data_IF_656288055621
#
_entry.id   IF_656288055621
#
_cell.length_a   1.000
_cell.length_b   1.000
_cell.length_c   1.000
_cell.angle_alpha   90.00
_cell.angle_beta   90.00
_cell.angle_gamma   90.00
#
_symmetry.space_group_name_H-M   'P 1'
#
loop_
_entity.id
_entity.type
_entity.pdbx_description
1 polymer ?
#
# COMPACT_ATOMS: atom_id res chain seq x y z
N UNK A 1 -15.78 6.94 -23.02
CA UNK A 1 -15.75 8.46 -21.85
C UNK A 1 -14.42 8.47 -22.46
N UNK A 2 -14.54 9.04 -23.56
CA UNK A 2 -13.32 9.87 -24.32
C UNK A 2 -12.79 11.20 -23.38
N UNK A 3 -11.70 11.13 -23.78
CA UNK A 3 -10.78 11.93 -22.75
C UNK A 3 -10.71 13.19 -23.43
N UNK A 4 -11.64 14.01 -22.50
CA UNK A 4 -11.79 15.11 -22.93
C UNK A 4 -10.55 16.69 -22.90
N UNK A 5 -9.86 16.03 -22.98
CA UNK A 5 -8.13 16.38 -22.51
C UNK A 5 -7.95 17.28 -24.15
N UNK A 6 -8.37 17.55 -24.96
CA UNK A 6 -7.87 18.51 -25.99
C UNK A 6 -8.71 19.82 -25.41
N UNK A 7 -8.30 20.51 -24.31
CA UNK A 7 -8.32 21.63 -23.37
C UNK A 7 -8.37 22.15 -24.57
N UNK A 8 -8.90 23.58 -25.17
CA UNK A 8 -8.38 24.42 -25.95
C UNK A 8 -7.82 25.55 -25.26
N UNK A 9 -6.21 24.73 -25.64
CA UNK A 9 -5.04 25.28 -25.02
C UNK A 9 -4.69 26.29 -25.98
N UNK A 10 -5.28 27.00 -26.52
CA UNK A 10 -5.27 28.76 -27.34
C UNK A 10 -3.70 29.60 -26.92
N UNK A 11 -4.08 29.39 -25.72
CA UNK A 11 -3.35 30.30 -24.90
C UNK A 11 -1.89 29.79 -23.87
N UNK A 12 -1.78 28.92 -24.17
CA UNK A 12 -0.70 28.12 -23.60
C UNK A 12 0.38 27.20 -24.35
N UNK A 13 1.82 27.77 -24.26
CA UNK A 13 2.76 27.62 -24.91
C UNK A 13 3.31 25.87 -25.46
N UNK A 14 3.61 25.75 -26.84
CA UNK A 14 4.13 24.20 -26.87
C UNK A 14 4.89 23.55 -25.43
N UNK A 15 5.73 24.05 -25.16
CA UNK A 15 6.71 23.70 -23.91
C UNK A 15 5.07 23.30 -23.32
N UNK A 16 4.70 24.10 -22.41
CA UNK A 16 3.67 23.74 -21.38
C UNK A 16 2.75 22.37 -21.62
N UNK A 17 2.51 22.71 -23.17
CA UNK A 17 1.40 21.35 -23.50
C UNK A 17 2.01 20.39 -23.74
N UNK A 18 3.23 20.15 -24.13
CA UNK A 18 3.72 18.93 -23.86
C UNK A 18 4.37 18.35 -21.76
N UNK A 19 5.08 19.56 -21.41
CA UNK A 19 4.57 19.51 -19.54
C UNK A 19 3.01 18.44 -19.52
N UNK A 20 2.22 19.10 -19.50
CA UNK A 20 1.10 18.86 -19.12
C UNK A 20 0.57 16.87 -19.68
N UNK A 21 1.17 16.60 -21.06
CA UNK A 21 0.39 15.73 -21.60
C UNK A 21 1.62 14.32 -21.08
N UNK A 22 3.01 15.03 -20.81
CA UNK A 22 3.47 13.75 -21.19
C UNK A 22 4.26 13.66 -19.17
N UNK A 23 4.04 14.33 -18.39
CA UNK A 23 3.90 14.54 -17.32
C UNK A 23 3.09 13.44 -16.17
N UNK A 24 1.90 13.87 -16.67
CA UNK A 24 1.08 12.89 -16.29
C UNK A 24 1.29 10.99 -17.04
N UNK A 25 2.12 10.94 -18.05
CA UNK A 25 1.66 10.01 -18.45
C UNK A 25 3.65 9.12 -18.01
N UNK A 26 4.19 10.11 -17.01
CA UNK A 26 5.44 9.33 -16.14
C UNK A 26 5.15 9.50 -15.11
N UNK A 27 4.32 10.30 -14.39
CA UNK A 27 4.19 10.03 -12.99
C UNK A 27 2.77 8.80 -12.48
N UNK A 28 1.66 9.24 -13.44
CA UNK A 28 0.64 8.40 -13.07
C UNK A 28 1.26 6.88 -12.88
N UNK A 29 2.12 5.76 -13.64
CA UNK A 29 2.05 4.43 -13.82
C UNK A 29 2.98 4.60 -12.62
N UNK A 30 3.90 5.37 -11.74
CA UNK A 30 5.18 5.62 -10.84
C UNK A 30 4.22 5.77 -9.66
N UNK A 31 3.01 6.80 -9.57
CA UNK A 31 1.80 6.26 -8.44
C UNK A 31 1.05 5.40 -7.81
N UNK A 32 0.80 4.78 -9.52
CA UNK A 32 0.27 2.87 -9.65
C UNK A 32 0.50 1.81 -8.82
N UNK A 33 2.13 2.39 -9.43
CA UNK A 33 3.05 1.11 -9.27
C UNK A 33 3.38 1.47 -7.51
N UNK A 34 3.24 2.39 -6.80
CA UNK A 34 3.34 2.47 -5.51
C UNK A 34 2.12 2.16 -4.45
N UNK A 35 1.37 2.91 -5.16
CA UNK A 35 0.03 3.04 -4.40
C UNK A 35 -1.21 1.55 -3.95
N UNK A 36 -1.17 1.11 -5.68
CA UNK A 36 -1.92 -0.02 -6.03
C UNK A 36 -1.42 -1.44 -5.12
N UNK A 37 -0.07 -1.55 -4.82
CA UNK A 37 -0.06 -2.85 -4.13
C UNK A 37 -0.41 -3.15 -2.46
N UNK A 38 -0.71 -1.85 -2.03
CA UNK A 38 -1.65 -1.73 -0.85
C UNK A 38 -2.64 -2.30 -0.77
N UNK A 39 -3.52 -1.87 -1.79
CA UNK A 39 -4.83 -2.72 -2.37
C UNK A 39 -5.11 -4.06 -2.07
N UNK A 40 -4.96 -4.86 -1.32
CA UNK A 40 -5.78 -6.01 -1.10
C UNK A 40 -6.64 -6.70 -0.51
N UNK A 41 -7.69 -7.40 -1.14
CA UNK A 41 -8.38 -8.27 -0.04
C UNK A 41 -7.94 -8.92 1.11
N UNK A 42 -7.90 -8.71 2.64
CA UNK A 42 -7.48 -10.00 3.56
C UNK A 42 -8.40 -10.32 3.91
N UNK A 43 -8.15 -11.74 3.99
CA UNK A 43 -9.02 -12.96 4.55
C UNK A 43 -8.03 -13.69 5.61
N UNK A 44 -9.23 -13.88 6.71
CA UNK A 44 -8.08 -14.44 7.65
C UNK A 44 -8.81 -15.58 8.27
N UNK A 45 -8.30 -16.70 8.40
CA UNK A 45 -9.01 -18.35 8.86
C UNK A 45 -7.90 -18.44 9.85
N UNK A 46 -8.37 -19.70 10.02
CA UNK A 46 -7.62 -20.83 11.61
C UNK A 46 -6.27 -20.68 11.37
N UNK A 47 -6.28 -21.18 9.83
CA UNK A 47 -4.34 -21.24 9.21
C UNK A 47 -3.58 -20.02 9.55
N UNK A 48 -4.02 -19.14 8.77
CA UNK A 48 -3.56 -17.95 8.32
C UNK A 48 -4.34 -16.59 7.52
N UNK A 49 -3.49 -15.94 6.69
CA UNK A 49 -3.96 -14.95 6.60
C UNK A 49 -3.81 -15.32 4.98
N UNK A 50 -4.89 -14.55 3.94
CA UNK A 50 -5.00 -15.00 3.26
C UNK A 50 -5.12 -13.46 2.34
N UNK A 51 -4.01 -13.07 1.17
CA UNK A 51 -4.31 -11.77 0.45
C UNK A 51 -4.49 -11.89 -0.88
N UNK A 52 -5.44 -11.45 -1.37
CA UNK A 52 -6.13 -11.34 -2.12
C UNK A 52 -5.51 -10.45 -2.92
N UNK A 53 -5.27 -10.15 -4.44
CA UNK A 53 -4.57 -8.56 -5.07
C UNK A 53 -6.22 -8.27 -6.35
N UNK A 54 -7.29 -7.51 -5.77
CA UNK A 54 -8.20 -7.40 -6.69
C UNK A 54 -8.12 -6.84 -8.14
N UNK A 55 -7.13 -6.58 -8.39
CA UNK A 55 -6.73 -5.93 -9.55
C UNK A 55 -5.82 -7.04 -10.43
N UNK A 56 -5.06 -8.20 -10.37
CA UNK A 56 -4.42 -9.18 -10.75
C UNK A 56 -5.32 -10.41 -10.66
N UNK A 57 -5.95 -11.18 -9.30
CA UNK A 57 -6.56 -11.68 -9.01
C UNK A 57 -5.80 -13.32 -8.44
N UNK A 58 -4.46 -12.52 -8.31
CA UNK A 58 -3.00 -13.01 -7.31
C UNK A 58 -3.60 -13.36 -5.70
N UNK A 59 -3.83 -14.77 -5.32
CA UNK A 59 -3.99 -14.79 -3.94
C UNK A 59 -2.55 -15.98 -3.28
N UNK A 60 -2.43 -14.67 -2.15
CA UNK A 60 -1.53 -15.47 -1.54
C UNK A 60 -1.72 -16.10 0.05
N UNK A 61 -1.87 -16.87 0.18
CA UNK A 61 -1.72 -17.87 1.52
C UNK A 61 -1.02 -17.68 2.58
N UNK A 62 -0.71 -16.85 3.99
CA UNK A 62 0.23 -17.10 4.48
C UNK A 62 0.00 -17.74 5.75
N UNK A 63 0.48 -18.71 6.00
CA UNK A 63 0.25 -19.50 7.26
C UNK A 63 0.66 -18.62 8.89
N UNK A 64 -0.30 -19.18 9.53
CA UNK A 64 0.86 -18.66 11.26
C UNK A 64 1.79 -18.76 11.26
N UNK A 65 2.35 -20.31 11.10
CA UNK A 65 3.36 -21.21 11.46
C UNK A 65 4.40 -20.56 10.80
N UNK A 66 4.46 -19.44 9.51
CA UNK A 66 5.83 -19.22 8.65
C UNK A 66 5.88 -17.70 8.93
N UNK A 67 5.13 -17.06 9.69
CA UNK A 67 5.35 -15.91 10.17
C UNK A 67 6.32 -15.42 11.62
N UNK A 68 6.82 -14.76 11.69
CA UNK A 68 8.10 -14.91 12.90
C UNK A 68 6.91 -13.20 13.65
N UNK A 69 5.85 -12.27 13.16
CA UNK A 69 5.44 -11.75 13.65
C UNK A 69 4.42 -10.47 13.47
N UNK A 70 4.69 -9.74 13.88
CA UNK A 70 4.11 -8.41 13.55
C UNK A 70 5.11 -7.06 13.89
N UNK A 71 4.63 -5.81 13.44
CA UNK A 71 5.48 -4.98 13.81
C UNK A 71 4.01 -3.79 13.31
N UNK A 72 4.22 -2.71 14.09
CA UNK A 72 3.52 -1.76 14.31
C UNK A 72 4.10 -0.33 13.81
N UNK A 73 3.39 0.51 13.08
CA UNK A 73 3.88 2.09 12.64
C UNK A 73 2.53 2.82 12.94
N UNK A 74 2.76 4.01 13.45
CA UNK A 74 1.78 5.01 13.55
C UNK A 74 2.28 6.62 12.89
N UNK A 75 1.31 7.16 12.21
CA UNK A 75 1.92 8.21 11.48
C UNK A 75 1.00 8.82 11.12
N UNK A 76 1.08 10.35 10.80
CA UNK A 76 -0.34 11.74 10.73
C UNK A 76 0.01 11.79 9.33
N UNK A 77 -1.06 11.89 8.68
CA UNK A 77 -2.00 12.39 7.50
C UNK A 77 -2.21 13.39 7.35
N UNK A 78 -2.91 14.11 6.55
CA UNK A 78 -3.74 14.91 5.96
C UNK A 78 -5.32 14.52 6.48
N UNK A 79 -5.49 13.37 6.26
CA UNK A 79 -6.87 12.72 6.84
C UNK A 79 -6.84 12.06 8.25
N UNK A 80 -5.99 12.64 8.82
CA UNK A 80 -6.09 11.92 10.22
C UNK A 80 -4.67 11.01 10.79
N UNK A 81 -4.73 10.22 11.94
CA UNK A 81 -4.29 9.31 12.35
C UNK A 81 -3.96 7.67 11.76
N UNK A 82 -3.11 7.27 10.86
CA UNK A 82 -2.99 6.15 10.45
C UNK A 82 -2.09 5.30 11.21
N UNK A 83 -2.52 4.34 11.66
CA UNK A 83 -2.32 3.22 12.24
C UNK A 83 -1.20 2.05 11.22
N UNK A 84 -0.52 1.58 11.28
CA UNK A 84 0.09 0.19 10.20
C UNK A 84 0.70 -0.84 11.16
N UNK A 85 0.50 -2.44 10.34
CA UNK A 85 0.80 -3.49 10.96
C UNK A 85 1.31 -4.07 9.89
N UNK A 86 2.68 -4.01 9.95
CA UNK A 86 3.69 -4.76 9.24
C UNK A 86 3.85 -6.20 9.93
N UNK A 87 3.11 -7.03 8.49
CA UNK A 87 3.31 -8.66 8.88
C UNK A 87 5.04 -8.78 8.55
N UNK A 88 5.58 -9.80 9.33
CA UNK A 88 7.38 -10.19 9.39
C UNK A 88 7.02 -11.70 8.74
N UNK A 89 8.00 -12.14 8.15
CA UNK A 89 8.11 -13.80 7.94
C UNK A 89 9.76 -13.49 7.47
N UNK A 90 10.55 -14.82 8.16
CA UNK A 90 12.06 -14.54 7.39
C UNK A 90 12.71 -14.03 7.92
N UNK A 91 12.16 -12.87 9.09
CA UNK A 91 12.89 -11.21 9.13
C UNK A 91 12.76 -10.79 8.17
N UNK A 92 11.72 -10.83 7.18
CA UNK A 92 11.37 -9.59 6.18
C UNK A 92 10.22 -9.25 6.29
N UNK A 93 10.00 -7.58 5.86
CA UNK A 93 8.63 -7.32 6.13
C UNK A 93 8.29 -7.05 4.46
N UNK A 94 7.14 -8.19 4.56
CA UNK A 94 5.71 -9.23 3.24
C UNK A 94 4.77 -8.14 3.13
N UNK A 95 4.49 -8.07 4.05
CA UNK A 95 2.86 -6.87 3.97
C UNK A 95 2.02 -5.76 4.93
N UNK A 96 2.02 -5.13 4.13
CA UNK A 96 1.35 -3.97 5.16
C UNK A 96 0.00 -3.81 5.14
N UNK A 97 -0.72 -3.54 6.64
CA UNK A 97 -2.01 -3.51 6.38
C UNK A 97 -2.37 -2.04 6.94
N UNK A 98 -2.79 -0.98 6.52
CA UNK A 98 -2.89 0.10 6.89
C UNK A 98 -4.98 0.61 7.20
N UNK A 99 -4.76 1.09 8.55
CA UNK A 99 -6.25 1.68 9.46
C UNK A 99 -6.71 2.66 8.17
N UNK A 100 -5.73 3.32 7.07
CA UNK A 100 -6.43 4.18 5.79
C UNK A 100 -7.16 3.56 4.60
N UNK A 101 -6.78 1.63 4.19
CA UNK A 101 -7.42 1.10 3.38
C UNK A 101 -8.23 -0.26 3.82
N UNK A 102 -8.13 -0.45 5.25
CA UNK A 102 -9.24 -1.33 5.73
C UNK A 102 -10.37 -1.03 6.66
N UNK A 103 -11.49 -0.44 6.03
CA UNK A 103 -12.40 -0.35 7.01
C UNK A 103 -12.72 -1.12 8.43
N UNK A 104 -12.45 -2.56 8.22
CA UNK A 104 -12.72 -3.57 9.28
C UNK A 104 -10.70 -3.57 10.18
N UNK A 105 -10.15 -2.75 10.01
CA UNK A 105 -8.64 -2.69 10.41
C UNK A 105 -8.70 -3.08 12.32
N UNK A 106 -9.31 -2.75 12.64
CA UNK A 106 -9.38 -2.85 14.02
C UNK A 106 -9.20 -4.54 14.11
N UNK A 107 -10.42 -5.19 13.80
CA UNK A 107 -10.62 -6.60 13.29
C UNK A 107 -9.48 -7.40 13.34
N UNK A 108 -8.64 -6.87 12.15
CA UNK A 108 -7.51 -7.86 11.80
C UNK A 108 -6.96 -7.55 12.68
N UNK A 109 -6.29 -6.25 13.31
CA UNK A 109 -5.23 -5.81 14.39
C UNK A 109 -5.78 -7.17 15.38
N UNK A 110 -7.13 -7.25 15.83
CA UNK A 110 -7.23 -8.05 16.66
C UNK A 110 -6.74 -9.28 16.91
N UNK A 111 -7.33 -9.59 15.44
CA UNK A 111 -6.75 -11.08 14.96
C UNK A 111 -4.96 -11.43 14.90
N UNK A 112 -4.37 -10.54 14.76
CA UNK A 112 -3.01 -10.41 14.05
C UNK A 112 -2.52 -10.71 15.61
N UNK A 113 -3.05 -9.73 16.39
CA UNK A 113 -2.17 -9.46 17.87
C UNK A 113 -2.28 -10.93 18.80
N UNK A 114 -3.55 -11.86 18.53
CA UNK A 114 -3.39 -12.44 19.03
C UNK A 114 -2.63 -14.04 18.56
N UNK A 115 -2.99 -14.20 17.13
CA UNK A 115 -1.96 -15.47 16.56
C UNK A 115 -0.42 -14.95 16.48
N UNK A 116 0.08 -13.76 16.17
CA UNK A 116 1.47 -13.64 16.12
C UNK A 116 1.82 -12.77 16.92
N UNK A 117 3.23 -12.61 17.81
CA UNK A 117 3.62 -11.65 18.38
C UNK A 117 4.18 -10.15 17.87
N UNK A 118 4.28 -9.48 19.12
CA UNK A 118 4.64 -8.37 18.65
C UNK A 118 6.75 -8.20 17.84
N UNK A 119 7.05 -7.78 17.05
CA UNK A 119 8.52 -7.79 16.97
C UNK A 119 9.48 -7.01 16.82
N UNK A 120 7.97 -5.43 17.13
CA UNK A 120 8.86 -4.33 17.52
C UNK A 120 7.68 -3.26 16.80
N UNK A 121 8.49 -1.88 16.80
CA UNK A 121 7.71 -0.40 16.32
C UNK A 121 8.56 0.06 15.24
N UNK A 122 8.28 0.32 14.19
CA UNK A 122 8.59 1.04 12.93
C UNK A 122 8.63 2.75 12.83
N UNK A 123 9.40 3.26 12.92
CA UNK A 123 9.26 4.75 12.25
C UNK A 123 8.84 4.93 11.08
N UNK A 124 7.71 6.18 11.05
CA UNK A 124 7.72 6.04 9.15
C UNK A 124 8.53 6.91 8.86
N UNK A 125 9.24 6.33 7.57
CA UNK A 125 10.17 7.42 6.59
C UNK A 125 9.45 7.44 5.49
N UNK A 126 8.56 8.63 5.05
CA UNK A 126 8.23 8.56 3.72
C UNK A 126 9.17 8.19 2.29
N UNK A 127 10.89 9.53 2.66
CA UNK A 127 11.80 8.98 1.70
C UNK A 127 12.12 7.16 1.18
N UNK A 128 12.29 6.36 2.48
CA UNK A 128 12.92 5.34 2.15
C UNK A 128 11.69 4.28 2.18
N UNK A 129 10.11 4.44 2.16
CA UNK A 129 9.12 3.84 1.89
C UNK A 129 8.89 3.81 0.32
N UNK A 130 9.26 5.17 0.12
CA UNK A 130 9.05 5.25 -1.47
C UNK A 130 10.41 4.33 -2.25
N UNK A 131 11.16 4.74 -1.61
CA UNK A 131 12.68 4.17 -2.46
C UNK A 131 12.55 3.09 -2.60
N UNK A 132 11.86 2.20 -2.06
CA UNK A 132 11.69 0.47 -1.36
C UNK A 132 10.80 0.24 -2.63
N UNK A 133 9.76 0.94 -2.59
CA UNK A 133 8.44 0.44 -3.58
C UNK A 133 8.72 0.60 -5.18
N UNK A 134 9.72 2.08 -5.50
CA UNK A 134 10.10 2.28 -6.98
C UNK A 134 11.23 1.60 -7.65
N UNK A 135 12.28 1.43 -6.71
CA UNK A 135 13.65 0.48 -7.11
C UNK A 135 14.07 -0.59 -6.29
N UNK A 136 12.66 -1.29 -6.34
CA UNK A 136 12.69 -3.17 -5.68
C UNK A 136 11.70 -3.36 -7.40
#
# INVERSE_FOLDING_TARGET
MIYVWAYDLEGIGLFQRLMITFFPLLVMPLLWRVEMPKIKRIEIDEDGLTLTNPFIGTRTKLLWDNLDGYKTMTHVTRGGLVNELIIVSNGAEIFDISSYYYKNFKEIRRLVTRNLSNVGQKDFKYWDYFKRRVFK
#
